data_IF_466763571812
#
_entry.id   IF_466763571812
#
_cell.length_a   1.000
_cell.length_b   1.000
_cell.length_c   1.000
_cell.angle_alpha   90.00
_cell.angle_beta   90.00
_cell.angle_gamma   90.00
#
_symmetry.space_group_name_H-M   'P 1'
#
loop_
_entity.id
_entity.type
_entity.pdbx_description
1 polymer ?
#
# COMPACT_ATOMS: atom_id res chain seq x y z
N UNK A 1 -0.79 32.27 -5.92
CA UNK A 1 -1.15 30.91 -4.62
C UNK A 1 -0.84 29.61 -5.54
N UNK A 2 -0.05 29.35 -5.98
CA UNK A 2 0.58 28.30 -7.40
C UNK A 2 1.88 27.46 -6.60
N UNK A 3 2.10 27.41 -5.42
CA UNK A 3 3.63 27.04 -5.01
C UNK A 3 3.69 25.28 -4.38
N UNK A 4 3.21 25.12 -4.08
CA UNK A 4 2.94 23.62 -3.34
C UNK A 4 3.30 22.46 -3.86
N UNK A 5 2.40 22.11 -5.16
CA UNK A 5 2.33 21.39 -5.76
C UNK A 5 3.52 20.87 -6.76
N UNK A 6 4.26 22.08 -6.83
CA UNK A 6 5.42 21.57 -7.94
C UNK A 6 6.54 21.86 -7.16
N UNK A 7 6.54 22.19 -5.87
CA UNK A 7 7.38 21.96 -5.08
C UNK A 7 7.79 20.69 -4.15
N UNK A 8 6.39 20.05 -4.04
CA UNK A 8 6.16 18.26 -3.82
C UNK A 8 6.55 17.62 -4.47
N UNK A 9 6.25 17.98 -6.23
CA UNK A 9 6.99 16.92 -7.16
C UNK A 9 8.22 17.57 -7.60
N UNK A 10 9.07 18.29 -6.98
CA UNK A 10 10.65 18.15 -7.26
C UNK A 10 11.33 17.92 -5.76
N UNK A 11 10.54 17.41 -4.76
CA UNK A 11 11.16 16.43 -4.06
C UNK A 11 10.70 14.80 -4.31
N UNK A 12 10.21 14.64 -5.35
CA UNK A 12 9.95 13.22 -5.07
C UNK A 12 10.52 12.73 -6.60
N UNK A 13 11.47 13.01 -6.90
CA UNK A 13 12.30 12.60 -8.53
C UNK A 13 13.67 11.96 -8.08
N UNK A 14 13.90 11.47 -7.08
CA UNK A 14 14.47 10.50 -7.25
C UNK A 14 14.82 9.72 -5.88
N UNK A 15 15.08 7.95 -5.85
CA UNK A 15 15.12 6.89 -4.90
C UNK A 15 13.48 6.70 -4.55
N UNK A 16 13.38 5.18 -4.63
CA UNK A 16 11.73 4.65 -3.97
C UNK A 16 11.51 5.20 -2.93
N UNK A 17 10.91 6.64 -3.10
CA UNK A 17 9.96 6.84 -2.10
C UNK A 17 7.94 6.59 -2.18
N UNK A 18 7.67 6.06 -1.13
CA UNK A 18 5.91 5.77 -1.02
C UNK A 18 5.20 7.46 -0.57
N UNK A 19 4.39 7.35 -1.84
CA UNK A 19 3.59 8.79 -1.62
C UNK A 19 2.66 8.64 -0.27
N UNK A 20 2.47 9.44 0.24
CA UNK A 20 1.56 9.20 1.66
C UNK A 20 0.38 9.93 1.36
N UNK A 21 -0.64 9.04 1.52
CA UNK A 21 -1.99 9.41 1.57
C UNK A 21 -2.93 9.92 2.19
N UNK A 22 -2.78 9.50 3.31
CA UNK A 22 -2.83 9.70 4.91
C UNK A 22 -1.87 9.46 6.08
N UNK A 23 -2.03 9.86 7.07
CA UNK A 23 -1.19 9.78 7.89
C UNK A 23 -0.47 7.95 8.34
N UNK A 24 -1.76 7.03 7.68
CA UNK A 24 -1.41 5.67 7.89
C UNK A 24 -1.06 5.37 6.33
N UNK A 25 -1.16 5.43 5.56
CA UNK A 25 -1.07 4.61 4.60
C UNK A 25 -0.36 5.47 3.94
N UNK A 26 0.63 4.85 3.00
CA UNK A 26 1.34 5.56 1.44
C UNK A 26 1.55 4.44 0.11
N UNK A 27 1.66 4.85 -0.73
CA UNK A 27 1.74 4.04 -1.95
C UNK A 27 2.96 4.18 -2.87
N UNK A 28 3.41 3.18 -3.44
CA UNK A 28 4.14 3.82 -4.92
C UNK A 28 4.01 2.60 -5.39
N UNK A 29 3.79 3.47 -6.93
CA UNK A 29 3.54 2.44 -8.04
C UNK A 29 4.66 2.06 -9.11
N UNK A 30 5.15 0.78 -9.36
CA UNK A 30 5.90 0.14 -10.15
C UNK A 30 5.71 -1.34 -11.07
N UNK A 31 6.00 -0.93 -12.42
CA UNK A 31 5.23 -2.14 -13.06
C UNK A 31 4.20 -2.38 -13.02
N UNK A 32 2.91 -1.65 -13.26
CA UNK A 32 1.67 -1.80 -13.02
C UNK A 32 1.14 -2.32 -11.68
N UNK A 33 1.72 -2.10 -10.76
CA UNK A 33 1.68 -2.76 -9.29
C UNK A 33 1.41 -1.11 -8.44
N UNK A 34 0.35 -1.14 -7.55
CA UNK A 34 0.58 -0.31 -6.57
C UNK A 34 1.14 -0.98 -5.42
N UNK A 35 1.83 -0.68 -4.57
CA UNK A 35 2.76 -1.19 -3.31
C UNK A 35 2.42 -0.44 -2.32
N UNK A 36 1.69 -0.90 -1.23
CA UNK A 36 1.01 -0.11 -0.37
C UNK A 36 1.66 -0.41 1.04
N UNK A 37 1.83 0.79 2.01
CA UNK A 37 2.77 0.74 2.90
C UNK A 37 2.08 1.52 4.23
N UNK A 38 1.90 0.51 5.43
CA UNK A 38 1.46 1.36 6.66
C UNK A 38 2.49 1.46 7.42
N UNK A 39 2.67 2.80 8.20
CA UNK A 39 3.47 3.47 8.71
C UNK A 39 3.16 3.15 10.43
N UNK A 40 3.65 2.12 11.32
CA UNK A 40 2.98 1.93 12.59
C UNK A 40 3.88 2.81 13.44
N UNK A 41 4.87 3.31 13.37
CA UNK A 41 5.13 4.46 14.70
C UNK A 41 4.42 5.75 14.43
N UNK A 42 3.19 5.93 14.05
CA UNK A 42 2.19 6.64 14.64
C UNK A 42 1.32 6.35 16.04
N UNK A 43 1.18 6.87 17.01
CA UNK A 43 0.07 6.85 17.70
C UNK A 43 -1.03 7.48 16.97
N UNK A 44 -2.23 6.61 16.02
CA UNK A 44 -3.46 6.95 15.46
C UNK A 44 -4.66 6.50 16.38
N UNK A 45 -4.98 7.27 16.69
CA UNK A 45 -6.36 6.81 17.58
C UNK A 45 -7.51 6.15 17.06
N UNK A 46 -7.60 5.65 15.90
CA UNK A 46 -8.21 5.13 14.65
C UNK A 46 -7.67 4.50 13.37
N UNK A 47 -6.76 3.52 13.96
CA UNK A 47 -6.16 2.84 12.78
C UNK A 47 -7.48 2.01 11.77
N UNK A 48 -7.91 2.01 12.22
CA UNK A 48 -9.28 1.01 11.36
C UNK A 48 -9.71 1.86 10.23
N UNK A 49 -10.34 3.02 10.69
CA UNK A 49 -11.02 4.43 9.54
C UNK A 49 -10.08 5.05 8.91
N UNK A 50 -8.75 5.51 9.31
CA UNK A 50 -7.58 6.00 8.33
C UNK A 50 -7.22 4.76 7.81
N UNK A 51 -7.01 3.65 7.75
CA UNK A 51 -6.82 2.75 6.28
C UNK A 51 -7.64 2.63 5.67
N UNK A 52 -9.02 2.37 5.80
CA UNK A 52 -10.28 2.30 5.27
C UNK A 52 -10.43 3.67 4.47
N UNK A 53 -10.17 4.98 4.83
CA UNK A 53 -10.18 5.96 4.23
C UNK A 53 -9.07 6.36 3.52
N UNK A 54 -7.72 6.08 3.74
CA UNK A 54 -6.85 5.83 2.69
C UNK A 54 -6.82 4.91 1.61
N UNK A 55 -7.88 3.57 2.00
CA UNK A 55 -7.71 2.83 0.36
C UNK A 55 -8.51 3.26 -0.36
N UNK A 56 -9.85 4.64 0.30
CA UNK A 56 -10.84 4.45 -0.56
C UNK A 56 -10.37 5.97 -1.55
N UNK A 57 -9.00 6.91 -0.84
CA UNK A 57 -8.19 7.55 -1.53
C UNK A 57 -7.68 7.00 -2.95
N UNK A 58 -6.82 5.57 -1.92
CA UNK A 58 -6.25 5.55 -3.25
C UNK A 58 -6.60 4.84 -4.09
N UNK A 59 -8.51 4.51 -4.08
CA UNK A 59 -9.02 3.65 -4.73
C UNK A 59 -9.32 4.99 -5.97
N UNK A 60 -9.65 6.11 -5.66
CA UNK A 60 -9.49 7.39 -6.56
C UNK A 60 -8.35 7.37 -7.89
N UNK A 61 -7.44 7.31 -7.05
CA UNK A 61 -6.12 7.20 -7.55
C UNK A 61 -5.82 6.15 -9.07
N UNK A 62 -6.14 4.84 -8.24
CA UNK A 62 -6.25 3.49 -9.25
C UNK A 62 -6.92 4.03 -10.47
N UNK A 63 -8.29 4.46 -9.90
CA UNK A 63 -9.48 4.55 -10.92
C UNK A 63 -8.81 5.43 -12.58
N UNK A 64 -7.99 6.28 -12.07
CA UNK A 64 -7.56 7.40 -12.62
C UNK A 64 -6.40 7.01 -14.09
N UNK A 65 -5.57 5.97 -13.08
CA UNK A 65 -4.79 5.14 -13.73
C UNK A 65 -4.65 3.62 -14.00
N UNK A 66 -5.42 3.50 -15.86
CA UNK A 66 -5.17 2.48 -16.33
C UNK A 66 -4.22 1.78 -16.21
N UNK A 67 -2.71 2.05 -16.24
CA UNK A 67 -2.32 1.21 -16.35
C UNK A 67 -1.60 0.16 -14.92
N UNK A 68 -2.27 0.75 -13.99
CA UNK A 68 -2.34 -0.12 -12.63
C UNK A 68 -3.21 -1.48 -12.80
N UNK A 69 -2.64 -2.55 -12.53
CA UNK A 69 -3.43 -4.10 -12.78
C UNK A 69 -3.13 -4.57 -11.32
N UNK A 70 -2.99 -4.36 -10.40
CA UNK A 70 -3.19 -4.86 -9.01
C UNK A 70 -2.46 -3.76 -7.94
N UNK A 71 -2.86 -4.32 -6.22
CA UNK A 71 -2.61 -3.26 -5.09
C UNK A 71 -1.76 -4.35 -4.31
N UNK A 72 -0.79 -4.36 -4.08
CA UNK A 72 0.14 -5.56 -3.42
C UNK A 72 0.44 -4.80 -1.81
N UNK A 73 0.57 -5.85 -1.09
CA UNK A 73 0.74 -5.56 0.39
C UNK A 73 1.95 -6.74 1.13
N UNK A 74 3.16 -6.40 1.25
CA UNK A 74 4.36 -7.26 1.73
C UNK A 74 4.72 -6.83 3.39
N UNK A 75 4.22 -7.64 4.42
CA UNK A 75 4.74 -7.08 5.61
C UNK A 75 4.79 -8.07 6.53
N UNK A 76 5.63 -8.13 7.75
CA UNK A 76 5.03 -8.99 8.98
C UNK A 76 3.84 -8.80 9.63
N UNK A 77 3.18 -7.68 9.47
CA UNK A 77 1.58 -7.59 9.96
C UNK A 77 0.64 -8.34 9.02
N UNK A 78 1.15 -8.84 7.90
CA UNK A 78 0.08 -9.01 6.36
C UNK A 78 0.53 -10.78 7.61
N UNK A 79 1.48 -11.27 7.70
CA UNK A 79 1.45 -12.44 7.91
C UNK A 79 0.65 -12.88 9.93
N UNK A 80 0.80 -12.03 10.27
CA UNK A 80 0.27 -11.50 11.62
C UNK A 80 -0.60 -11.53 11.66
N UNK A 81 -1.73 -10.89 11.01
CA UNK A 81 -3.22 -10.89 10.87
C UNK A 81 -3.55 -11.00 9.14
N UNK A 82 -3.41 -12.00 8.86
CA UNK A 82 -3.98 -12.32 7.60
C UNK A 82 -5.47 -11.91 7.46
N UNK A 83 -6.10 -12.83 8.33
CA UNK A 83 -7.36 -12.55 8.45
C UNK A 83 -8.35 -10.97 8.46
N UNK A 84 -7.40 -10.12 9.05
CA UNK A 84 -7.81 -8.52 8.43
C UNK A 84 -7.43 -7.94 7.24
N UNK A 85 -6.39 -8.44 6.53
CA UNK A 85 -6.50 -8.39 5.50
C UNK A 85 -7.12 -8.48 4.69
N UNK A 86 -8.06 -10.23 4.49
CA UNK A 86 -9.16 -10.71 4.09
C UNK A 86 -9.98 -9.54 4.34
N UNK A 87 -10.59 -9.24 5.67
CA UNK A 87 -11.78 -8.56 5.60
C UNK A 87 -11.34 -7.15 5.06
N UNK A 88 -9.90 -6.47 4.20
CA UNK A 88 -10.03 -5.67 3.42
C UNK A 88 -10.43 -5.84 2.06
N UNK A 89 -10.94 -7.63 1.33
CA UNK A 89 -10.65 -7.72 0.55
C UNK A 89 -9.53 -8.28 -0.48
N UNK A 90 -8.70 -8.24 0.62
CA UNK A 90 -7.09 -8.66 -0.35
C UNK A 90 -6.71 -10.29 -0.03
N UNK A 91 -6.59 -10.95 -1.21
CA UNK A 91 -5.96 -12.16 -1.11
C UNK A 91 -4.79 -12.68 -0.28
N UNK A 92 -4.56 -13.04 0.55
CA UNK A 92 -3.10 -13.53 1.41
C UNK A 92 -2.38 -14.60 0.82
N UNK A 93 -0.94 -14.46 0.06
CA UNK A 93 -0.15 -15.70 -0.94
C UNK A 93 0.44 -16.64 0.24
N UNK A 94 0.44 -16.27 1.48
CA UNK A 94 1.87 -16.28 2.74
C UNK A 94 2.91 -16.04 1.99
N UNK A 95 3.85 -16.42 2.54
CA UNK A 95 5.30 -16.45 2.81
C UNK A 95 5.88 -15.57 1.37
N UNK A 96 6.31 -14.54 1.55
CA UNK A 96 6.92 -14.06 0.04
C UNK A 96 8.36 -14.62 0.09
N UNK A 97 8.78 -14.91 -1.16
CA UNK A 97 10.07 -15.24 -2.01
C UNK A 97 10.87 -14.65 -1.31
N UNK A 98 12.36 -15.62 -0.79
CA UNK A 98 13.40 -15.48 0.12
C UNK A 98 13.84 -13.95 -1.01
N UNK A 99 14.38 -14.05 -1.69
CA UNK A 99 14.95 -13.25 -3.35
C UNK A 99 14.43 -11.83 -2.70
N UNK A 100 13.10 -11.85 -2.87
CA UNK A 100 12.33 -10.72 -2.28
C UNK A 100 12.37 -10.03 -1.33
N UNK A 101 12.25 -10.86 0.09
CA UNK A 101 12.59 -10.90 1.57
C UNK A 101 13.81 -10.06 1.73
N UNK A 102 15.10 -10.85 1.30
CA UNK A 102 15.89 -10.34 1.17
C UNK A 102 16.74 -8.63 0.62
N UNK A 103 15.82 -8.63 -0.53
CA UNK A 103 16.25 -7.19 -1.34
C UNK A 103 15.26 -6.17 -0.69
N UNK A 104 13.68 -6.70 0.19
CA UNK A 104 13.62 -5.30 0.31
C UNK A 104 13.27 -5.45 2.12
N UNK A 105 13.12 -6.38 2.39
CA UNK A 105 13.24 -6.64 4.01
C UNK A 105 14.74 -7.14 4.80
N UNK A 106 15.30 -6.69 4.57
CA UNK A 106 16.90 -7.22 5.03
C UNK A 106 16.75 -6.89 6.55
N UNK A 107 17.17 -7.80 7.26
CA UNK A 107 17.16 -7.94 8.76
C UNK A 107 15.90 -8.22 9.54
N UNK A 108 14.99 -8.05 8.65
CA UNK A 108 13.70 -8.65 9.45
C UNK A 108 13.37 -10.06 9.69
N UNK A 109 13.58 -10.74 10.87
CA UNK A 109 13.46 -12.00 10.92
C UNK A 109 12.21 -12.77 11.36
N UNK A 110 11.07 -12.13 11.15
CA UNK A 110 9.88 -12.57 11.18
C UNK A 110 9.83 -13.11 9.42
N UNK A 111 8.16 -14.04 9.47
CA UNK A 111 7.84 -14.38 8.66
C UNK A 111 7.54 -12.89 7.94
N UNK A 112 7.67 -12.46 6.22
CA UNK A 112 7.16 -11.58 5.90
C UNK A 112 6.03 -11.86 4.85
N UNK A 113 4.72 -11.61 4.67
CA UNK A 113 3.55 -12.61 3.99
C UNK A 113 2.88 -11.80 3.06
N UNK A 114 2.69 -12.14 1.66
CA UNK A 114 2.32 -11.46 0.79
C UNK A 114 0.73 -11.06 0.70
N UNK A 115 -0.12 -10.11 0.05
CA UNK A 115 -1.26 -9.89 0.00
C UNK A 115 -1.82 -9.35 -1.26
N UNK A 116 -2.69 -9.34 -1.98
CA UNK A 116 -3.06 -8.60 -3.43
C UNK A 116 -4.75 -8.37 -3.18
N UNK A 117 -4.74 -7.29 -4.15
CA UNK A 117 -6.10 -7.83 -4.89
C UNK A 117 -6.19 -6.91 -6.45
N UNK A 118 -6.61 -7.62 -7.29
CA UNK A 118 -6.99 -7.02 -9.09
C UNK A 118 -7.62 -5.43 -8.25
N UNK A 119 -6.93 -5.02 -9.50
CA UNK A 119 -7.59 -3.27 -10.32
C UNK A 119 -9.28 -3.68 -9.67
N UNK A 120 -9.85 -3.66 -10.55
CA UNK A 120 -11.01 -4.20 -10.66
C UNK A 120 -11.90 -4.32 -9.28
N UNK A 121 -11.40 -5.53 -8.73
CA UNK A 121 -11.79 -5.81 -7.40
C UNK A 121 -11.77 -4.63 -6.63
N UNK A 122 -10.79 -3.72 -6.68
CA UNK A 122 -10.42 -2.73 -5.65
C UNK A 122 -11.10 -1.54 -5.47
N UNK A 123 -11.26 -1.21 -7.26
CA UNK A 123 -12.17 -0.39 -7.29
C UNK A 123 -13.81 -0.60 -7.04
N UNK A 124 -14.31 -1.82 -7.30
CA UNK A 124 -15.40 -2.44 -7.63
C UNK A 124 -15.80 -2.10 -5.47
N UNK A 125 -14.83 -2.33 -4.43
CA UNK A 125 -15.05 -2.47 -3.37
C UNK A 125 -14.89 -1.00 -2.76
N UNK A 126 -14.35 -0.30 -2.99
CA UNK A 126 -13.65 1.32 -2.11
C UNK A 126 -14.61 2.42 -2.90
N UNK A 127 -14.88 2.12 -4.54
CA UNK A 127 -15.70 3.56 -5.36
C UNK A 127 -17.11 3.18 -5.74
N UNK A 128 -17.43 1.94 -5.23
CA UNK A 128 -19.03 1.40 -5.72
C UNK A 128 -19.86 1.35 -3.88
#
# INVERSE_FOLDING_TARGET
MMASLERLRRLFSRKEKFIPINELLSYRTEQGSVYIQVMPEKEIDNVLVEFTDGLRELAKIVSQNESIKKITANSWIVAEHPAVMERFGFTVTGEIKEDLKQKHFRGEKRPVWGAYMSREEFINMYLN
#
